data_IF_705374005821
#
_entry.id   IF_705374005821
#
_cell.length_a   1.000
_cell.length_b   1.000
_cell.length_c   1.000
_cell.angle_alpha   90.00
_cell.angle_beta   90.00
_cell.angle_gamma   90.00
#
_symmetry.space_group_name_H-M   'P 1'
#
loop_
_entity.id
_entity.type
_entity.pdbx_description
1 polymer ?
#
# COMPACT_ATOMS: atom_id res chain seq x y z
N UNK A 1 -21.52 1.06 7.85
CA UNK A 1 -20.71 1.46 8.62
C UNK A 1 -19.34 1.81 7.85
N UNK A 2 -19.41 2.54 6.91
CA UNK A 2 -18.58 2.07 5.91
C UNK A 2 -17.61 3.01 5.97
N UNK A 3 -16.16 2.45 6.27
CA UNK A 3 -14.40 3.03 6.04
C UNK A 3 -14.47 4.70 6.49
N UNK A 4 -15.20 4.88 7.49
CA UNK A 4 -15.13 6.60 8.25
C UNK A 4 -13.90 7.01 8.51
N UNK A 5 -13.11 6.01 9.05
CA UNK A 5 -12.00 6.26 9.42
C UNK A 5 -10.86 6.06 8.05
N UNK A 6 -10.93 5.60 6.93
CA UNK A 6 -10.25 6.21 6.07
C UNK A 6 -10.53 7.52 5.37
N UNK A 7 -11.68 7.67 5.07
CA UNK A 7 -12.00 8.79 4.74
C UNK A 7 -11.13 10.17 5.58
N UNK A 8 -11.15 10.39 6.49
CA UNK A 8 -10.77 10.93 8.45
C UNK A 8 -8.94 11.03 7.73
N UNK A 9 -8.55 9.71 7.73
CA UNK A 9 -7.02 9.54 7.96
C UNK A 9 -6.79 10.26 6.28
N UNK A 10 -7.64 10.79 5.40
CA UNK A 10 -6.93 10.95 4.19
C UNK A 10 -7.36 11.79 3.50
N UNK A 11 -8.39 12.99 4.27
CA UNK A 11 -8.92 14.32 4.33
C UNK A 11 -7.62 14.88 4.47
N UNK A 12 -6.26 15.39 4.56
CA UNK A 12 -5.50 16.27 4.91
C UNK A 12 -4.72 16.17 3.52
N UNK A 13 -4.62 15.42 2.22
CA UNK A 13 -3.95 14.95 1.56
C UNK A 13 -4.27 15.05 -0.05
N UNK A 14 -3.35 15.74 -0.60
CA UNK A 14 -4.05 15.63 -2.26
C UNK A 14 -4.33 14.36 -2.54
N UNK A 15 -2.86 13.42 -2.41
CA UNK A 15 -2.79 11.93 -2.57
C UNK A 15 -3.98 11.22 -1.88
N UNK A 16 -4.22 11.20 -0.66
CA UNK A 16 -5.41 10.61 0.27
C UNK A 16 -7.16 11.13 -0.48
N UNK A 17 -6.67 12.50 -1.15
CA UNK A 17 -8.01 12.39 -2.09
C UNK A 17 -8.19 11.52 -2.79
N UNK A 18 -7.41 11.44 -3.69
CA UNK A 18 -7.12 10.38 -4.53
C UNK A 18 -7.77 9.11 -4.65
N UNK A 19 -6.79 8.94 -3.38
CA UNK A 19 -6.80 7.36 -2.70
C UNK A 19 -8.46 6.87 -2.40
N UNK A 20 -9.21 7.53 -2.13
CA UNK A 20 -10.64 7.28 -2.14
C UNK A 20 -11.44 7.43 -3.52
N UNK A 21 -10.69 7.72 -4.79
CA UNK A 21 -11.37 7.32 -5.64
C UNK A 21 -10.81 6.29 -6.42
N UNK A 22 -10.11 5.38 -5.68
CA UNK A 22 -9.64 3.99 -5.94
C UNK A 22 -11.03 3.08 -5.56
N UNK A 23 -11.33 2.20 -6.61
CA UNK A 23 -12.01 1.11 -6.22
C UNK A 23 -11.42 0.06 -5.98
N UNK A 24 -11.05 0.04 -4.68
CA UNK A 24 -10.45 -0.52 -3.52
C UNK A 24 -11.01 -2.41 -3.28
N UNK A 25 -12.52 -2.59 -3.38
CA UNK A 25 -12.95 -3.24 -3.56
C UNK A 25 -12.16 -4.36 -4.63
N UNK A 26 -11.76 -4.02 -5.80
CA UNK A 26 -11.10 -4.39 -6.87
C UNK A 26 -9.87 -4.96 -6.76
N UNK A 27 -9.05 -4.35 -5.92
CA UNK A 27 -7.97 -4.93 -4.99
C UNK A 27 -7.69 -5.92 -4.30
N UNK A 28 -6.38 -6.50 -4.32
CA UNK A 28 -6.01 -7.75 -3.29
C UNK A 28 -6.45 -6.98 -1.94
N UNK A 29 -6.51 -5.70 -1.73
CA UNK A 29 -6.52 -5.24 0.00
C UNK A 29 -8.12 -5.68 0.15
N UNK A 30 -8.94 -5.63 -1.25
CA UNK A 30 -10.62 -5.16 -0.81
C UNK A 30 -11.18 -3.86 -0.24
N UNK A 31 -12.33 -3.63 0.30
CA UNK A 31 -12.62 -2.72 0.26
C UNK A 31 -12.10 -2.56 2.15
N UNK A 32 -11.88 -1.00 2.17
CA UNK A 32 -10.76 -0.09 3.28
C UNK A 32 -11.54 -0.46 4.74
N UNK A 33 -12.92 -0.52 4.88
CA UNK A 33 -14.06 -1.16 5.64
C UNK A 33 -13.43 -3.05 6.33
N UNK A 34 -12.80 -3.50 5.40
CA UNK A 34 -12.09 -4.63 5.81
C UNK A 34 -10.70 -5.06 5.94
N UNK A 35 -9.91 -4.04 6.00
CA UNK A 35 -8.49 -3.82 6.29
C UNK A 35 -8.04 -4.40 7.83
N UNK A 36 -7.05 -5.29 7.84
CA UNK A 36 -6.55 -5.36 8.84
C UNK A 36 -6.18 -3.96 9.60
N UNK A 37 -6.17 -4.03 11.02
CA UNK A 37 -6.08 -2.76 11.82
C UNK A 37 -4.72 -2.47 11.71
N UNK A 38 -3.79 -3.65 11.54
CA UNK A 38 -2.07 -2.61 11.55
C UNK A 38 -2.06 -2.29 9.94
N UNK A 39 -2.55 -2.60 9.24
CA UNK A 39 -2.84 -1.90 7.49
C UNK A 39 -2.95 -0.36 7.81
N UNK A 40 -4.72 -0.74 8.61
CA UNK A 40 -5.07 1.06 8.86
C UNK A 40 -4.42 1.94 9.71
N UNK A 41 -3.44 1.31 10.49
CA UNK A 41 -2.55 2.37 11.22
C UNK A 41 -1.30 2.63 10.47
N UNK A 42 -0.64 1.69 9.21
CA UNK A 42 0.41 2.10 8.61
C UNK A 42 -0.48 3.23 7.43
N UNK A 43 -1.75 3.12 6.99
CA UNK A 43 -2.04 4.01 6.01
C UNK A 43 -2.26 5.92 6.75
N UNK A 44 -2.61 5.41 7.77
CA UNK A 44 -3.48 6.86 9.11
C UNK A 44 -1.49 7.60 9.02
N UNK A 45 -0.48 6.89 9.36
CA UNK A 45 0.93 7.55 9.16
C UNK A 45 1.25 7.55 8.41
N UNK A 46 0.93 6.76 7.16
CA UNK A 46 1.41 7.36 5.76
C UNK A 46 0.57 8.92 5.25
N UNK A 47 -0.37 8.82 5.16
CA UNK A 47 -1.29 10.16 4.81
C UNK A 47 -1.01 11.55 5.70
N UNK A 48 -0.78 11.09 7.35
CA UNK A 48 -0.44 12.02 8.76
C UNK A 48 1.09 12.76 7.89
N UNK A 49 2.03 12.12 7.81
CA UNK A 49 3.31 12.49 7.77
C UNK A 49 3.45 13.19 6.08
N UNK A 50 4.26 14.63 6.29
CA UNK A 50 4.61 15.62 5.44
C UNK A 50 6.63 14.76 4.87
N UNK A 51 6.89 13.72 5.17
CA UNK A 51 8.07 12.59 4.94
C UNK A 51 7.54 12.15 3.31
N UNK A 52 7.96 12.11 2.55
CA UNK A 52 7.69 10.68 1.56
C UNK A 52 7.54 9.72 2.19
N UNK A 53 6.30 9.06 1.78
CA UNK A 53 6.01 7.62 2.26
C UNK A 53 5.61 6.95 1.31
N UNK A 54 5.73 6.01 0.97
CA UNK A 54 5.55 4.68 -0.06
C UNK A 54 5.82 3.32 0.75
N UNK A 55 4.27 2.75 0.58
CA UNK A 55 4.11 1.39 1.32
C UNK A 55 3.24 0.26 -0.03
N UNK A 56 4.02 -0.67 0.54
CA UNK A 56 2.80 -2.05 -0.39
C UNK A 56 2.92 -3.19 0.75
N UNK A 57 1.08 -3.85 0.02
CA UNK A 57 0.64 -4.58 1.41
C UNK A 57 -0.24 -5.70 0.38
N UNK A 58 0.26 -6.91 1.54
CA UNK A 58 -0.38 -8.02 0.48
C UNK A 58 0.40 -8.94 -0.35
N UNK A 59 -0.07 -10.08 -0.52
CA UNK A 59 0.53 -11.10 -1.72
C UNK A 59 1.31 -10.09 -2.79
N UNK A 60 0.06 -9.36 -3.35
CA UNK A 60 0.59 -8.99 -4.65
C UNK A 60 1.21 -7.39 -4.37
N UNK A 61 1.72 -6.81 -3.11
CA UNK A 61 2.70 -5.98 -3.03
C UNK A 61 1.29 -4.47 -3.49
N UNK A 62 0.26 -4.54 -3.06
CA UNK A 62 -0.68 -3.52 -3.66
C UNK A 62 -0.14 -2.30 -2.94
N UNK A 63 0.18 -1.11 -4.13
CA UNK A 63 0.87 0.08 -3.41
C UNK A 63 -0.04 1.26 -2.84
N UNK A 64 0.77 1.77 -1.65
CA UNK A 64 0.00 3.17 -0.72
C UNK A 64 1.03 4.28 -0.71
N UNK A 65 0.77 5.61 -1.08
CA UNK A 65 1.43 6.35 -0.83
C UNK A 65 0.99 7.58 -0.68
N UNK A 66 1.78 8.60 -0.43
CA UNK A 66 1.64 10.38 0.19
C UNK A 66 1.95 11.36 -0.70
N UNK A 67 1.63 12.31 -0.22
CA UNK A 67 1.80 14.00 -1.37
C UNK A 67 3.70 13.87 -1.54
N UNK A 68 4.00 13.79 -0.41
CA UNK A 68 5.49 13.78 -0.17
C UNK A 68 6.31 12.18 -1.28
N UNK A 69 5.82 11.44 -1.37
CA UNK A 69 6.12 10.25 -2.27
C UNK A 69 5.42 10.61 -4.29
N UNK A 70 4.55 11.38 -4.30
CA UNK A 70 4.35 11.35 -5.33
C UNK A 70 5.14 12.29 -6.27
N UNK A 71 5.99 13.02 -5.56
CA UNK A 71 6.70 13.88 -6.34
C UNK A 71 8.15 13.26 -7.11
N UNK A 72 8.58 11.76 -6.18
CA UNK A 72 9.22 10.90 -6.59
C UNK A 72 9.13 9.86 -7.37
N UNK A 73 7.57 9.60 -7.63
CA UNK A 73 7.38 9.04 -8.95
C UNK A 73 6.81 9.10 -9.63
N UNK A 74 7.01 10.34 -10.10
CA UNK A 74 6.96 11.08 -11.50
C UNK A 74 5.78 11.40 -11.92
N UNK A 75 5.49 12.30 -12.87
CA UNK A 75 4.42 12.56 -13.46
C UNK A 75 3.07 11.57 -13.93
N UNK A 76 3.83 10.98 -14.54
CA UNK A 76 2.91 9.65 -15.79
C UNK A 76 2.36 8.40 -14.72
N UNK A 77 3.44 8.01 -13.79
CA UNK A 77 3.39 7.26 -12.87
C UNK A 77 2.07 7.07 -12.24
N UNK A 78 2.07 8.52 -11.34
CA UNK A 78 0.94 8.62 -10.15
C UNK A 78 0.17 8.30 -10.08
N UNK A 79 -1.03 8.23 -11.68
CA UNK A 79 -2.15 8.68 -11.78
C UNK A 79 -2.53 6.70 -11.91
N UNK A 80 -1.79 6.00 -11.85
CA UNK A 80 -2.29 4.57 -11.94
C UNK A 80 -1.50 3.72 -10.94
N UNK A 81 -0.77 4.43 -9.90
CA UNK A 81 0.18 3.72 -8.66
C UNK A 81 -0.65 3.41 -7.65
N UNK A 82 -1.67 4.14 -7.14
CA UNK A 82 -2.50 4.45 -5.98
C UNK A 82 -3.12 2.61 -6.42
N UNK A 83 -3.15 1.65 -5.35
CA UNK A 83 -3.88 0.29 -5.65
C UNK A 83 -3.26 -0.56 -6.72
N UNK A 84 -2.70 -0.15 -7.24
CA UNK A 84 -2.28 -1.24 -8.22
C UNK A 84 -0.71 -2.10 -7.60
N UNK A 85 -0.79 -3.26 -8.15
CA UNK A 85 0.26 -4.07 -7.59
C UNK A 85 1.73 -3.62 -7.85
N UNK A 86 2.81 -3.71 -6.95
CA UNK A 86 4.17 -2.38 -7.45
C UNK A 86 4.67 -3.30 -8.72
N UNK A 87 4.53 -4.96 -9.20
CA UNK A 87 5.39 -5.34 -10.16
C UNK A 87 4.49 -4.46 -11.59
N UNK A 88 3.22 -4.20 -11.87
CA UNK A 88 2.88 -2.87 -12.70
C UNK A 88 3.14 -1.61 -12.84
N UNK A 89 3.37 -0.78 -11.45
CA UNK A 89 3.93 0.43 -11.44
C UNK A 89 5.81 0.30 -11.94
N UNK A 90 6.01 -0.72 -11.44
CA UNK A 90 7.88 -0.58 -11.73
C UNK A 90 8.47 -1.85 -12.33
N UNK A 91 7.07 -2.08 -13.58
CA UNK A 91 7.46 -2.99 -14.46
C UNK A 91 8.84 -2.75 -15.12
N UNK A 92 9.59 -1.90 -15.48
CA UNK A 92 10.79 -1.62 -16.11
C UNK A 92 12.40 -2.22 -15.40
N UNK A 93 11.61 -1.90 -14.07
CA UNK A 93 13.38 -2.56 -12.83
C UNK A 93 12.86 -3.64 -12.00
N UNK A 94 10.94 -4.34 -12.38
CA UNK A 94 10.67 -6.10 -11.54
C UNK A 94 11.77 -6.47 -11.33
N UNK A 95 12.60 -6.78 -12.52
CA UNK A 95 13.49 -8.00 -13.04
C UNK A 95 13.99 -7.66 -11.77
N UNK A 96 15.00 -6.55 -11.73
CA UNK A 96 16.37 -6.41 -10.78
C UNK A 96 15.47 -6.32 -9.27
N UNK A 97 14.05 -5.66 -8.86
CA UNK A 97 13.78 -5.44 -7.28
C UNK A 97 12.69 -6.63 -7.16
N UNK A 98 12.20 -7.31 -7.95
CA UNK A 98 10.73 -8.22 -7.27
C UNK A 98 11.47 -9.28 -6.44
N UNK A 99 12.59 -9.85 -7.02
CA UNK A 99 13.23 -10.94 -6.27
C UNK A 99 13.62 -10.71 -4.92
N UNK A 100 13.91 -9.12 -4.37
CA UNK A 100 14.18 -8.41 -2.87
C UNK A 100 12.90 -8.78 -2.55
N UNK A 101 11.69 -8.06 -3.28
CA UNK A 101 10.56 -7.86 -2.35
C UNK A 101 9.88 -9.07 -1.99
N UNK A 102 9.85 -10.26 -2.91
CA UNK A 102 9.56 -11.53 -2.34
C UNK A 102 9.96 -12.06 -0.97
N UNK A 103 10.83 -12.10 -0.81
CA UNK A 103 11.99 -12.10 0.12
C UNK A 103 11.68 -11.41 1.50
N UNK A 104 11.50 -10.81 1.25
CA UNK A 104 11.20 -9.89 2.47
C UNK A 104 9.55 -10.45 2.89
N UNK A 105 8.43 -10.44 1.82
CA UNK A 105 6.88 -10.76 1.94
C UNK A 105 7.10 -12.31 2.82
N UNK A 106 7.93 -13.17 1.89
CA UNK A 106 7.81 -14.96 2.76
C UNK A 106 8.58 -14.98 3.97
N UNK A 107 9.51 -14.13 4.46
CA UNK A 107 10.28 -13.60 5.91
C UNK A 107 8.87 -13.90 6.65
N UNK A 108 7.75 -12.73 6.64
CA UNK A 108 6.62 -13.23 7.50
C UNK A 108 5.49 -14.35 7.58
N UNK A 109 5.95 -14.92 6.94
CA UNK A 109 5.08 -16.16 6.75
C UNK A 109 5.38 -16.92 7.79
N UNK A 110 6.73 -17.47 8.49
CA UNK A 110 7.50 -18.00 9.45
C UNK A 110 6.81 -17.67 10.98
N UNK A 111 5.16 -17.82 11.13
CA UNK A 111 4.59 -17.96 12.34
C UNK A 111 4.14 -19.80 12.48
N UNK A 112 5.31 -20.39 13.52
CA UNK A 112 4.81 -21.36 14.31
C UNK A 112 4.36 -22.33 14.49
N UNK A 113 5.43 -23.35 14.27
CA UNK A 113 5.28 -24.68 14.80
C UNK A 113 5.90 -25.26 14.91
N UNK A 114 6.72 -24.76 16.56
CA UNK A 114 7.38 -25.33 17.55
C UNK A 114 6.38 -26.57 17.59
N UNK A 115 6.72 -27.93 17.34
CA UNK A 115 6.28 -29.07 18.27
C UNK A 115 7.85 -29.20 18.47
N UNK A 116 8.17 -29.08 20.09
CA UNK A 116 9.02 -29.75 20.68
C UNK A 116 8.72 -31.47 21.22
N UNK A 117 9.43 -32.66 20.04
CA UNK A 117 9.18 -33.64 20.79
C UNK A 117 10.65 -34.38 21.58
#
# INVERSE_FOLDING_TARGET
MDAEWFVEATSGSAVGLEAREVAWEDTPLGHPGTWPHALRHAVRLCFSSKFPIMMVWGPDLTLIYNDGYRAMLGTHKHQAALGAPAAVVWREVWADVGPCSTRCSAAGARRGTRTCG
#
